data_IF_537449180349
#
_entry.id   IF_537449180349
#
_cell.length_a   1.000
_cell.length_b   1.000
_cell.length_c   1.000
_cell.angle_alpha   90.00
_cell.angle_beta   90.00
_cell.angle_gamma   90.00
#
_symmetry.space_group_name_H-M   'P 1'
#
loop_
_entity.id
_entity.type
_entity.pdbx_description
1 polymer ?
#
# COMPACT_ATOMS: atom_id res chain seq x y z
N UNK A 1 -4.15 -37.61 -51.70
CA UNK A 1 -5.48 -37.09 -52.32
C UNK A 1 -6.74 -38.20 -51.94
N UNK A 2 -7.66 -37.67 -52.01
CA UNK A 2 -7.99 -35.88 -52.51
C UNK A 2 -8.44 -35.71 -50.82
N UNK A 3 -9.44 -34.61 -50.28
CA UNK A 3 -9.73 -33.77 -51.00
C UNK A 3 -10.53 -32.71 -50.23
N UNK A 4 -10.77 -31.38 -50.48
CA UNK A 4 -11.57 -30.58 -49.59
C UNK A 4 -12.99 -30.53 -50.12
N UNK A 5 -13.48 -29.53 -48.96
CA UNK A 5 -15.23 -29.16 -49.27
C UNK A 5 -15.33 -28.59 -48.51
N UNK A 6 -16.08 -26.89 -48.92
CA UNK A 6 -16.52 -25.93 -48.02
C UNK A 6 -18.05 -26.26 -47.76
N UNK A 7 -18.25 -25.79 -46.64
CA UNK A 7 -19.77 -25.62 -45.82
C UNK A 7 -19.89 -24.15 -46.11
N UNK A 8 -20.82 -24.54 -46.93
CA UNK A 8 -22.20 -22.89 -47.28
C UNK A 8 -22.57 -22.61 -45.95
N UNK A 9 -22.72 -21.10 -45.64
CA UNK A 9 -24.27 -21.05 -44.89
C UNK A 9 -25.01 -20.77 -45.52
N UNK A 10 -26.30 -21.65 -44.93
CA UNK A 10 -27.57 -21.74 -45.38
C UNK A 10 -28.81 -20.72 -44.45
N UNK A 11 -29.53 -20.17 -44.79
CA UNK A 11 -30.29 -19.37 -43.97
C UNK A 11 -31.76 -20.05 -43.82
N UNK A 12 -32.15 -20.20 -43.39
CA UNK A 12 -33.90 -20.21 -42.94
C UNK A 12 -34.13 -20.32 -41.58
N UNK A 13 -34.46 -19.19 -41.08
CA UNK A 13 -36.56 -18.62 -41.63
C UNK A 13 -37.29 -18.96 -40.62
N UNK A 14 -37.98 -18.07 -40.20
CA UNK A 14 -39.35 -17.76 -39.63
C UNK A 14 -40.16 -16.68 -39.21
N UNK A 15 -41.32 -16.22 -39.47
CA UNK A 15 -41.81 -15.20 -39.58
C UNK A 15 -42.53 -15.63 -38.37
N UNK A 16 -42.76 -14.24 -37.95
CA UNK A 16 -43.62 -14.46 -36.29
C UNK A 16 -44.46 -13.16 -36.42
N UNK A 17 -45.58 -12.94 -36.73
CA UNK A 17 -46.75 -11.96 -36.62
C UNK A 17 -46.71 -11.02 -34.81
N UNK A 18 -46.88 -9.64 -34.89
CA UNK A 18 -46.99 -9.40 -33.77
C UNK A 18 -47.16 -7.80 -33.94
N UNK A 19 -48.53 -7.09 -32.91
CA UNK A 19 -48.72 -5.98 -33.22
C UNK A 19 -48.42 -5.15 -32.55
N UNK A 20 -48.46 -3.50 -33.25
CA UNK A 20 -47.93 -2.27 -32.55
C UNK A 20 -49.55 -1.48 -32.33
N UNK A 21 -49.63 -1.64 -30.85
CA UNK A 21 -50.22 -0.46 -30.42
C UNK A 21 -50.03 0.67 -29.64
N UNK A 22 -50.60 1.95 -30.51
CA UNK A 22 -49.86 3.02 -29.72
C UNK A 22 -50.71 2.86 -28.70
N UNK A 23 -50.01 3.54 -27.06
CA UNK A 23 -50.53 4.35 -26.10
C UNK A 23 -49.42 5.26 -25.93
N UNK A 24 -50.41 6.24 -25.23
CA UNK A 24 -49.77 7.87 -25.30
C UNK A 24 -49.24 7.75 -23.83
N UNK A 25 -47.85 8.63 -23.42
CA UNK A 25 -47.55 8.98 -21.97
C UNK A 25 -47.68 10.36 -22.01
N UNK A 26 -47.63 11.31 -20.81
CA UNK A 26 -48.50 12.33 -20.61
C UNK A 26 -46.56 13.35 -20.66
N UNK A 27 -46.56 14.81 -21.15
CA UNK A 27 -45.78 15.52 -20.65
C UNK A 27 -45.21 16.38 -19.48
N UNK A 28 -44.44 15.90 -19.11
CA UNK A 28 -44.41 16.74 -17.57
C UNK A 28 -43.47 18.07 -17.85
N UNK A 29 -43.94 19.40 -16.85
CA UNK A 29 -43.10 20.96 -17.74
C UNK A 29 -42.42 21.45 -17.33
N UNK A 30 -41.59 21.80 -18.08
CA UNK A 30 -40.24 22.33 -17.64
C UNK A 30 -41.22 23.82 -16.86
N UNK A 31 -40.13 24.06 -15.61
CA UNK A 31 -40.49 25.21 -14.66
C UNK A 31 -39.66 25.91 -14.35
N UNK A 32 -39.63 27.32 -14.66
CA UNK A 32 -38.12 28.14 -15.08
C UNK A 32 -38.24 29.41 -14.06
N UNK A 33 -37.27 29.35 -12.77
CA UNK A 33 -37.29 31.18 -12.65
C UNK A 33 -38.02 31.72 -11.29
N UNK A 34 -37.65 31.91 -9.96
CA UNK A 34 -38.08 32.97 -9.18
C UNK A 34 -36.97 33.36 -8.66
N UNK A 35 -36.74 34.85 -8.45
CA UNK A 35 -35.99 35.12 -7.70
C UNK A 35 -37.01 36.34 -6.91
N UNK A 36 -36.37 36.12 -5.41
CA UNK A 36 -36.74 37.42 -4.47
C UNK A 36 -35.46 37.62 -3.77
N UNK A 37 -35.50 38.69 -3.99
CA UNK A 37 -34.63 39.72 -2.88
C UNK A 37 -35.54 40.67 -2.22
N UNK A 38 -35.12 41.20 -0.92
CA UNK A 38 -34.62 42.34 -0.58
C UNK A 38 -34.44 42.88 0.97
N UNK A 39 -33.62 43.46 1.24
CA UNK A 39 -33.98 44.07 2.88
C UNK A 39 -33.69 43.38 4.16
N UNK A 40 -32.85 43.56 5.16
CA UNK A 40 -32.06 44.81 5.69
C UNK A 40 -32.89 45.04 6.73
N UNK A 41 -31.83 45.54 7.79
CA UNK A 41 -31.89 46.43 8.46
C UNK A 41 -29.92 46.62 9.36
N UNK A 42 -29.67 47.94 8.92
CA UNK A 42 -28.57 48.09 10.03
C UNK A 42 -28.71 48.36 11.59
N UNK A 43 -28.10 48.51 11.98
CA UNK A 43 -27.76 49.65 13.40
C UNK A 43 -26.00 49.79 13.43
N UNK A 44 -25.76 51.04 13.59
CA UNK A 44 -24.48 51.57 13.72
C UNK A 44 -24.41 51.61 15.22
N UNK A 45 -23.10 51.73 16.30
CA UNK A 45 -22.48 52.61 15.77
C UNK A 45 -20.49 51.82 16.51
N UNK A 46 -19.81 53.55 16.12
CA UNK A 46 -18.25 53.08 16.56
C UNK A 46 -17.76 53.67 17.33
N UNK A 47 -16.70 53.22 17.94
CA UNK A 47 -15.16 54.32 18.40
C UNK A 47 -14.47 53.30 18.89
N UNK A 48 -12.96 53.39 18.77
CA UNK A 48 -11.83 52.95 18.99
C UNK A 48 -11.50 52.89 20.49
N UNK A 49 -10.83 52.19 20.58
CA UNK A 49 -10.13 52.14 21.88
C UNK A 49 -9.28 50.59 22.46
N UNK A 50 -8.04 50.79 22.51
CA UNK A 50 -6.68 49.52 22.39
C UNK A 50 -6.79 48.86 23.75
N UNK A 51 -5.72 47.79 23.76
CA UNK A 51 -4.80 47.08 24.20
C UNK A 51 -6.54 45.45 25.60
N UNK A 52 -5.77 44.49 24.55
CA UNK A 52 -6.19 42.90 24.84
C UNK A 52 -5.78 42.69 26.30
N UNK A 53 -6.66 42.05 27.30
CA UNK A 53 -6.82 41.26 28.16
C UNK A 53 -7.46 39.94 28.11
N UNK A 54 -7.40 38.76 28.78
CA UNK A 54 -8.06 37.90 27.97
C UNK A 54 -9.16 37.15 29.38
N UNK A 55 -9.71 36.44 29.39
CA UNK A 55 -10.82 36.38 30.22
C UNK A 55 -11.15 35.59 31.64
N UNK A 56 -10.04 35.95 32.66
CA UNK A 56 -9.48 35.09 33.67
C UNK A 56 -8.36 35.87 34.49
N UNK A 57 -7.79 37.09 34.03
CA UNK A 57 -7.41 38.06 35.24
C UNK A 57 -6.21 38.11 35.92
N UNK A 58 -5.06 37.12 35.40
CA UNK A 58 -4.27 36.89 36.73
C UNK A 58 -3.20 37.39 35.55
N UNK A 59 -2.09 37.83 36.15
CA UNK A 59 -0.66 38.30 35.65
C UNK A 59 0.58 37.09 35.28
N UNK A 60 1.22 37.47 34.13
CA UNK A 60 2.22 36.79 33.48
C UNK A 60 3.75 36.88 34.51
N UNK A 61 4.11 35.68 35.67
CA UNK A 61 5.55 35.17 35.97
C UNK A 61 5.82 34.75 36.99
N UNK A 62 7.05 34.34 36.99
CA UNK A 62 7.99 33.25 37.85
C UNK A 62 7.91 32.10 37.72
N UNK A 63 8.72 31.20 37.75
CA UNK A 63 9.41 29.90 37.63
C UNK A 63 9.33 29.06 38.86
N UNK A 64 9.28 27.99 38.72
CA UNK A 64 9.61 26.78 39.96
C UNK A 64 9.65 25.47 39.69
N UNK A 65 10.31 24.52 40.28
CA UNK A 65 10.64 23.24 39.96
C UNK A 65 9.04 22.16 40.10
N UNK A 66 9.21 21.14 39.19
CA UNK A 66 8.28 20.08 39.00
C UNK A 66 8.99 19.20 38.97
N UNK A 67 9.06 17.57 39.48
CA UNK A 67 9.85 16.51 39.79
C UNK A 67 10.15 16.03 38.21
N UNK A 68 11.22 15.16 38.63
CA UNK A 68 11.96 14.44 37.49
C UNK A 68 10.88 13.17 37.71
N UNK A 69 10.73 12.71 36.48
CA UNK A 69 10.36 11.02 35.86
C UNK A 69 11.38 10.12 35.76
N UNK A 70 11.71 8.85 36.23
CA UNK A 70 12.09 7.88 36.21
C UNK A 70 12.88 7.26 35.07
N UNK A 71 13.93 7.08 34.80
CA UNK A 71 14.67 6.94 33.99
C UNK A 71 13.78 5.48 33.41
N UNK A 72 13.42 5.39 31.77
CA UNK A 72 13.49 4.09 30.99
C UNK A 72 14.68 3.14 31.32
N UNK A 73 13.88 1.93 30.52
CA UNK A 73 15.22 0.97 30.65
C UNK A 73 15.94 1.54 29.31
N UNK A 74 17.58 1.49 29.65
CA UNK A 74 18.66 1.68 28.83
C UNK A 74 18.24 1.17 27.25
N UNK A 75 18.61 2.24 26.56
CA UNK A 75 18.74 1.97 24.70
C UNK A 75 19.56 0.91 24.34
N UNK A 76 19.11 0.42 23.19
CA UNK A 76 20.07 -0.68 22.49
C UNK A 76 20.97 -0.53 21.64
N UNK A 77 21.98 -1.28 21.87
CA UNK A 77 23.13 -0.74 20.89
C UNK A 77 23.11 -0.66 19.35
N UNK A 78 21.91 -0.94 19.01
CA UNK A 78 21.88 -0.61 17.15
C UNK A 78 21.37 1.14 16.95
N UNK A 79 20.84 1.63 18.15
CA UNK A 79 19.90 2.79 18.21
C UNK A 79 21.12 3.61 18.47
N UNK A 80 22.24 3.89 18.99
CA UNK A 80 23.47 4.43 19.45
C UNK A 80 24.80 4.45 18.25
N UNK A 81 24.46 3.43 17.62
CA UNK A 81 25.35 2.93 16.30
C UNK A 81 24.90 3.44 15.35
N UNK A 82 23.72 3.74 15.35
CA UNK A 82 23.12 3.89 14.25
C UNK A 82 22.96 5.91 14.23
N UNK A 83 22.31 6.56 14.97
CA UNK A 83 22.27 7.77 15.91
C UNK A 83 23.76 8.54 15.25
N UNK A 84 24.84 7.81 15.75
CA UNK A 84 26.02 8.49 15.61
C UNK A 84 26.46 8.35 14.21
N UNK A 85 25.78 7.76 13.45
CA UNK A 85 26.20 7.28 11.67
C UNK A 85 25.20 8.52 10.97
N UNK A 86 23.80 8.52 11.53
CA UNK A 86 22.88 9.89 11.11
C UNK A 86 22.99 11.04 11.54
N UNK A 87 23.31 12.00 12.75
CA UNK A 87 24.16 12.92 13.16
C UNK A 87 25.25 13.31 12.79
N UNK A 88 25.75 12.59 11.60
CA UNK A 88 27.22 12.70 11.05
C UNK A 88 26.60 13.00 9.65
N UNK A 89 26.39 14.89 9.69
CA UNK A 89 25.96 15.27 8.42
C UNK A 89 26.75 14.51 7.23
N UNK A 90 26.33 14.58 6.02
CA UNK A 90 27.15 14.20 4.81
C UNK A 90 27.52 15.46 4.58
N UNK A 91 28.76 15.25 4.26
CA UNK A 91 29.99 16.27 4.03
C UNK A 91 29.51 16.17 2.48
N UNK A 92 28.76 17.69 2.22
CA UNK A 92 28.58 17.91 0.53
C UNK A 92 29.02 17.59 -0.72
N UNK A 93 28.86 16.06 -0.83
CA UNK A 93 29.74 15.52 -2.40
C UNK A 93 29.37 16.47 -3.29
N UNK A 94 29.97 17.24 -4.26
CA UNK A 94 29.52 18.02 -5.45
C UNK A 94 29.45 16.75 -6.47
N UNK A 95 28.54 16.11 -7.10
CA UNK A 95 27.71 15.15 -8.15
C UNK A 95 26.61 14.09 -7.81
N UNK A 96 26.13 13.98 -6.82
CA UNK A 96 25.09 13.66 -6.14
C UNK A 96 24.10 13.97 -7.51
N UNK A 97 23.64 13.06 -7.81
CA UNK A 97 22.26 12.83 -9.40
C UNK A 97 20.76 13.24 -8.25
N UNK A 98 20.18 14.43 -8.51
CA UNK A 98 19.32 14.55 -7.93
C UNK A 98 18.23 13.39 -8.38
N UNK A 99 17.68 12.58 -7.79
CA UNK A 99 16.68 11.82 -7.92
C UNK A 99 15.29 12.15 -8.35
N UNK A 100 14.59 12.55 -9.94
CA UNK A 100 13.28 12.93 -10.02
C UNK A 100 12.42 11.60 -9.51
N UNK A 101 11.97 11.39 -8.68
CA UNK A 101 11.02 10.05 -8.76
C UNK A 101 9.26 10.09 -9.73
N UNK A 102 8.97 10.74 -10.11
CA UNK A 102 8.31 11.62 -10.88
C UNK A 102 8.67 10.95 -12.23
N UNK A 103 9.79 10.97 -12.88
CA UNK A 103 10.64 10.75 -14.29
C UNK A 103 10.04 9.54 -14.32
N UNK A 104 9.29 9.48 -16.00
CA UNK A 104 8.50 7.74 -16.10
C UNK A 104 9.48 6.75 -15.99
N UNK A 105 9.65 5.31 -15.56
CA UNK A 105 10.30 4.51 -16.03
C UNK A 105 9.44 3.48 -16.67
N UNK A 106 9.52 3.07 -18.00
CA UNK A 106 8.92 2.03 -18.77
C UNK A 106 9.86 0.95 -18.16
N UNK A 107 8.93 -0.63 -18.51
CA UNK A 107 8.95 -1.96 -18.40
C UNK A 107 10.80 -2.15 -18.82
N UNK A 108 10.79 -1.60 -20.37
CA UNK A 108 12.12 -1.77 -20.67
C UNK A 108 13.23 -1.55 -20.00
N UNK A 109 13.08 -0.49 -19.54
CA UNK A 109 13.91 -0.02 -18.63
C UNK A 109 14.57 -0.32 -16.80
N UNK A 110 13.90 -1.25 -16.77
CA UNK A 110 13.92 -1.68 -15.31
C UNK A 110 15.40 -2.47 -15.73
N UNK A 111 15.48 -3.56 -16.57
CA UNK A 111 16.53 -4.34 -16.60
C UNK A 111 17.90 -3.81 -16.04
N UNK A 112 18.00 -2.80 -17.00
CA UNK A 112 19.40 -2.09 -16.40
C UNK A 112 19.09 -1.81 -14.87
N UNK A 113 18.39 -0.70 -14.60
CA UNK A 113 18.17 -0.58 -13.03
C UNK A 113 18.56 -1.45 -12.19
N UNK A 114 17.54 -2.58 -12.34
CA UNK A 114 17.59 -3.72 -11.28
C UNK A 114 19.21 -4.05 -11.31
N UNK A 115 20.13 -4.00 -12.10
CA UNK A 115 21.63 -4.44 -12.33
C UNK A 115 22.01 -3.78 -11.04
N UNK A 116 22.02 -2.81 -11.53
CA UNK A 116 22.73 -1.40 -10.82
C UNK A 116 21.99 -1.49 -9.23
N UNK A 117 21.25 -2.04 -9.40
CA UNK A 117 19.98 -2.24 -8.01
C UNK A 117 20.51 -3.03 -6.86
N UNK A 118 20.95 -4.74 -7.64
CA UNK A 118 21.31 -5.76 -7.36
C UNK A 118 22.78 -5.50 -7.52
N UNK A 119 23.59 -4.99 -7.83
CA UNK A 119 25.15 -4.62 -7.92
C UNK A 119 25.20 -3.99 -6.31
N UNK A 120 24.65 -2.68 -6.19
CA UNK A 120 24.73 -2.18 -4.43
C UNK A 120 24.34 -2.85 -3.58
N UNK A 121 23.42 -3.91 -3.36
CA UNK A 121 23.29 -4.58 -2.59
C UNK A 121 24.19 -5.87 -2.51
N UNK A 122 24.65 -5.90 -3.42
CA UNK A 122 25.93 -7.83 -3.05
C UNK A 122 26.78 -7.27 -2.71
N UNK A 123 27.54 -5.49 -3.10
CA UNK A 123 28.22 -5.34 -2.76
C UNK A 123 28.11 -4.88 -0.76
N UNK A 124 27.21 -5.68 0.15
CA UNK A 124 26.71 -5.40 1.22
C UNK A 124 26.42 -6.65 1.70
N UNK A 125 26.11 -7.60 0.55
CA UNK A 125 25.86 -8.96 1.32
C UNK A 125 25.46 -10.68 -0.16
N UNK A 126 25.88 -11.08 0.28
CA UNK A 126 25.98 -11.91 -0.66
C UNK A 126 24.80 -13.12 -0.19
N UNK A 127 23.87 -12.68 1.18
CA UNK A 127 22.94 -13.83 1.41
C UNK A 127 21.45 -13.74 0.03
N UNK A 128 21.65 -14.84 -0.65
CA UNK A 128 20.27 -15.50 -1.68
C UNK A 128 19.07 -15.54 -0.27
N UNK A 129 18.15 -14.56 -0.23
CA UNK A 129 16.68 -14.55 -0.07
C UNK A 129 15.83 -15.71 -0.60
N UNK A 130 15.14 -16.30 0.14
CA UNK A 130 14.17 -17.17 -0.43
C UNK A 130 12.80 -16.30 -0.78
N UNK A 131 12.26 -15.39 0.19
CA UNK A 131 11.06 -14.15 0.75
C UNK A 131 11.46 -12.91 0.60
N UNK A 132 10.82 -12.53 -0.35
CA UNK A 132 10.76 -10.96 0.15
C UNK A 132 9.59 -10.58 0.62
N UNK A 133 9.61 -9.58 2.19
CA UNK A 133 8.25 -9.23 3.25
C UNK A 133 8.54 -7.60 2.84
N UNK A 134 7.13 -7.34 2.33
CA UNK A 134 6.81 -5.75 2.72
C UNK A 134 6.06 -5.49 4.02
N UNK A 135 6.90 -4.85 4.87
CA UNK A 135 6.47 -3.98 6.01
C UNK A 135 5.89 -2.96 6.22
N UNK A 136 3.94 -3.02 6.38
CA UNK A 136 3.49 -2.07 6.56
C UNK A 136 3.27 -1.36 7.45
N UNK A 137 3.03 0.06 7.66
CA UNK A 137 2.97 0.52 8.86
C UNK A 137 2.11 -0.04 10.14
N UNK A 138 3.17 -0.28 11.19
CA UNK A 138 2.88 -1.02 12.51
C UNK A 138 3.47 -2.17 12.49
N UNK A 139 3.86 -3.10 11.44
CA UNK A 139 4.85 -4.16 10.92
C UNK A 139 6.53 -3.59 11.60
N UNK A 140 7.05 -2.51 11.40
CA UNK A 140 8.18 -2.18 11.91
C UNK A 140 9.34 -2.93 13.04
N UNK A 141 8.48 -3.39 13.64
CA UNK A 141 9.21 -4.30 14.66
C UNK A 141 9.92 -5.51 14.41
N UNK A 142 9.24 -6.20 13.40
CA UNK A 142 9.59 -7.53 12.82
C UNK A 142 11.12 -7.61 12.11
N UNK A 143 11.29 -6.27 11.33
CA UNK A 143 12.74 -5.97 11.07
C UNK A 143 13.07 -6.32 12.62
N UNK A 144 13.27 -6.02 13.85
CA UNK A 144 14.43 -5.99 14.66
C UNK A 144 14.44 -7.74 14.83
N UNK A 145 13.70 -8.49 14.73
CA UNK A 145 13.96 -9.99 14.51
C UNK A 145 14.74 -10.46 13.83
N UNK A 146 15.51 -10.04 12.73
CA UNK A 146 16.69 -10.42 11.74
C UNK A 146 17.84 -10.96 12.66
N UNK A 147 17.98 -11.73 12.34
CA UNK A 147 19.50 -12.74 12.62
C UNK A 147 20.42 -12.10 11.55
N UNK A 148 21.96 -12.09 11.61
CA UNK A 148 22.81 -11.40 10.19
C UNK A 148 22.49 -10.38 9.58
N UNK A 149 21.34 -9.30 10.28
CA UNK A 149 20.93 -8.52 9.43
C UNK A 149 22.21 -7.48 8.94
N UNK A 150 21.97 -6.87 7.49
CA UNK A 150 22.26 -5.81 6.94
C UNK A 150 21.47 -4.76 6.47
N UNK A 151 21.48 -3.98 6.97
CA UNK A 151 20.70 -2.65 6.24
C UNK A 151 20.97 -1.82 5.48
N UNK A 152 20.77 -1.63 4.07
CA UNK A 152 20.34 -0.38 3.37
C UNK A 152 19.25 0.43 3.27
N UNK A 153 19.55 2.38 3.27
CA UNK A 153 18.52 2.69 3.14
C UNK A 153 18.30 3.21 1.66
N UNK A 154 17.39 3.27 1.49
CA UNK A 154 16.54 3.36 0.14
C UNK A 154 17.50 4.79 -0.80
N UNK A 155 17.93 5.47 0.05
CA UNK A 155 18.48 6.96 -0.70
C UNK A 155 20.20 6.38 -0.72
N UNK A 156 20.71 4.96 -0.17
CA UNK A 156 21.90 4.84 -0.37
C UNK A 156 21.77 3.91 -1.54
N UNK A 157 20.35 3.43 -2.33
CA UNK A 157 20.45 2.69 -3.32
C UNK A 157 20.68 3.42 -4.48
N UNK A 158 21.01 3.11 -6.23
CA UNK A 158 21.51 3.99 -7.43
C UNK A 158 19.94 4.16 -7.63
N UNK A 159 20.00 5.54 -7.91
CA UNK A 159 18.65 5.85 -8.48
C UNK A 159 16.77 5.38 -7.52
N UNK A 160 17.10 5.56 -6.27
CA UNK A 160 15.47 6.07 -5.52
C UNK A 160 15.69 6.72 -4.72
N UNK A 161 14.91 7.40 -4.07
CA UNK A 161 14.79 8.25 -3.48
C UNK A 161 14.80 7.93 -1.84
N UNK A 162 14.98 8.52 -0.70
CA UNK A 162 14.67 8.39 0.30
C UNK A 162 13.13 8.28 0.58
N UNK A 163 12.62 7.12 1.59
CA UNK A 163 11.03 7.53 1.39
C UNK A 163 10.55 8.15 3.03
N UNK A 164 9.33 9.25 1.95
CA UNK A 164 8.90 10.31 3.04
C UNK A 164 7.59 9.81 3.49
N UNK A 165 6.84 8.95 3.01
CA UNK A 165 5.62 8.36 3.66
C UNK A 165 5.62 8.10 5.06
N UNK A 166 4.67 8.55 5.71
CA UNK A 166 4.83 8.42 7.75
C UNK A 166 4.96 7.00 7.73
N UNK A 167 6.02 6.81 9.05
CA UNK A 167 5.87 5.38 9.74
C UNK A 167 6.87 4.28 8.54
N UNK A 168 6.87 5.13 7.45
CA UNK A 168 8.25 4.10 6.65
C UNK A 168 9.15 4.82 6.76
N UNK A 169 10.38 3.72 7.15
CA UNK A 169 12.09 3.76 8.03
C UNK A 169 12.68 3.98 6.03
N UNK A 170 12.50 3.29 5.29
CA UNK A 170 13.08 3.32 4.19
C UNK A 170 14.00 2.87 4.19
N UNK A 171 13.88 1.13 4.53
CA UNK A 171 15.18 0.28 4.69
C UNK A 171 14.82 -0.74 3.94
N UNK A 172 15.97 -1.17 3.03
CA UNK A 172 16.78 -2.54 2.94
C UNK A 172 17.05 -3.18 3.53
N UNK A 173 16.51 -4.72 3.81
CA UNK A 173 16.72 -5.68 4.73
C UNK A 173 17.22 -6.70 4.27
N UNK A 174 18.60 -7.90 4.59
CA UNK A 174 18.93 -8.98 4.06
C UNK A 174 19.58 -9.46 5.67
N UNK A 175 18.51 -10.40 5.71
CA UNK A 175 19.01 -11.20 7.27
C UNK A 175 18.39 -12.47 7.32
N UNK A 176 18.10 -13.44 8.23
CA UNK A 176 17.01 -14.54 8.47
C UNK A 176 16.10 -14.09 9.65
N UNK A 177 15.17 -14.57 9.06
CA UNK A 177 13.71 -14.59 10.18
C UNK A 177 13.61 -16.29 10.11
N UNK A 178 13.85 -16.31 11.65
CA UNK A 178 13.09 -18.41 11.53
C UNK A 178 14.07 -18.98 10.78
N UNK A 179 15.76 -18.21 10.95
CA UNK A 179 16.46 -19.43 10.16
C UNK A 179 16.44 -18.88 8.72
N UNK A 180 15.40 -18.73 8.18
CA UNK A 180 15.45 -18.75 6.75
C UNK A 180 16.11 -17.32 6.25
N UNK A 181 16.90 -17.48 4.99
CA UNK A 181 17.29 -15.80 4.23
C UNK A 181 16.07 -15.51 3.72
N UNK A 182 15.76 -14.05 4.15
CA UNK A 182 14.50 -13.02 3.50
C UNK A 182 15.19 -12.08 3.25
N UNK A 183 14.61 -11.22 2.76
CA UNK A 183 14.56 -9.57 2.18
C UNK A 183 13.55 -8.95 2.97
N UNK A 184 13.31 -7.76 3.87
CA UNK A 184 12.62 -7.27 3.90
C UNK A 184 12.77 -5.62 3.80
N UNK A 185 11.37 -5.07 3.40
CA UNK A 185 11.47 -3.66 2.70
C UNK A 185 10.99 -3.10 4.20
N UNK A 186 11.14 -2.18 4.89
CA UNK A 186 10.73 -1.50 6.23
C UNK A 186 10.30 -0.52 5.37
N UNK A 187 9.46 -0.17 4.97
CA UNK A 187 9.42 0.96 3.64
C UNK A 187 8.74 0.37 2.62
N UNK A 188 7.92 1.48 1.75
CA UNK A 188 7.57 1.40 -0.08
C UNK A 188 7.19 2.85 -0.29
N UNK A 189 7.28 2.78 -1.59
CA UNK A 189 7.15 4.34 -2.16
C UNK A 189 5.85 4.09 -2.91
N UNK A 190 4.87 4.85 -2.62
CA UNK A 190 3.29 5.42 -3.09
C UNK A 190 3.62 6.26 -4.29
N UNK A 191 2.15 5.83 -5.02
CA UNK A 191 1.91 6.89 -5.81
C UNK A 191 1.73 8.64 -5.55
N UNK A 192 0.73 8.32 -4.14
CA UNK A 192 0.57 9.82 -3.51
C UNK A 192 1.96 10.44 -3.17
N UNK A 193 3.21 9.91 -3.33
CA UNK A 193 4.33 10.60 -2.82
C UNK A 193 4.79 11.66 -4.01
N UNK A 194 4.04 11.22 -5.16
CA UNK A 194 4.91 11.56 -6.44
C UNK A 194 5.16 10.94 -7.32
N UNK A 195 5.71 9.42 -7.09
CA UNK A 195 6.40 8.34 -7.57
C UNK A 195 5.63 7.87 -8.80
N UNK A 196 6.63 7.62 -9.93
CA UNK A 196 6.27 6.98 -10.94
C UNK A 196 6.05 5.29 -10.56
N UNK A 197 4.96 4.78 -11.05
CA UNK A 197 4.47 3.59 -11.10
C UNK A 197 5.70 2.22 -11.13
N UNK A 198 6.91 2.71 -12.19
CA UNK A 198 7.98 2.25 -12.50
C UNK A 198 8.67 2.18 -11.04
N UNK A 199 9.35 3.19 -10.83
CA UNK A 199 9.61 3.43 -9.45
C UNK A 199 8.68 2.38 -8.51
N UNK A 200 7.57 2.86 -8.09
CA UNK A 200 7.17 2.45 -7.16
C UNK A 200 7.26 0.52 -7.24
N UNK A 201 7.40 0.04 -7.96
CA UNK A 201 7.55 -1.36 -7.96
C UNK A 201 8.95 -2.16 -8.39
N UNK A 202 9.44 -0.94 -8.26
CA UNK A 202 11.35 -1.71 -7.88
C UNK A 202 12.06 -2.19 -6.88
N UNK A 203 11.32 -2.05 -5.77
CA UNK A 203 11.55 -2.85 -4.34
C UNK A 203 11.44 -4.82 -4.77
N UNK A 204 10.21 -4.54 -4.99
CA UNK A 204 9.75 -5.76 -5.29
C UNK A 204 10.55 -6.84 -7.05
N UNK A 205 10.47 -6.34 -7.52
CA UNK A 205 11.40 -6.74 -8.88
C UNK A 205 13.02 -6.83 -8.71
N UNK A 206 13.72 -6.25 -7.55
CA UNK A 206 14.85 -6.31 -6.46
C UNK A 206 14.61 -7.71 -5.87
N UNK A 207 13.77 -7.62 -5.24
CA UNK A 207 13.37 -8.75 -4.29
C UNK A 207 13.03 -10.24 -5.41
N UNK A 208 12.79 -10.39 -6.22
CA UNK A 208 13.13 -11.01 -6.99
C UNK A 208 14.41 -11.60 -7.90
N UNK A 209 15.62 -10.31 -8.54
CA UNK A 209 16.73 -10.47 -8.97
C UNK A 209 17.52 -10.78 -7.60
N UNK A 210 17.60 -10.45 -6.51
CA UNK A 210 18.21 -11.07 -5.22
C UNK A 210 18.26 -12.46 -4.77
N UNK A 211 16.92 -13.28 -5.61
CA UNK A 211 16.49 -14.56 -5.32
C UNK A 211 15.43 -15.29 -5.26
N UNK A 212 14.62 -14.37 -4.17
CA UNK A 212 13.06 -14.63 -3.62
C UNK A 212 12.42 -14.96 -4.98
N UNK A 213 11.27 -15.94 -4.35
CA UNK A 213 10.69 -17.05 -5.26
C UNK A 213 9.13 -16.81 -4.88
N UNK A 214 9.18 -15.99 -3.79
CA UNK A 214 8.11 -15.46 -3.49
C UNK A 214 7.81 -14.07 -2.37
N UNK A 215 6.52 -13.33 -2.70
CA UNK A 215 7.13 -12.09 -1.86
C UNK A 215 5.34 -11.74 -0.72
N UNK A 216 5.82 -11.56 0.26
CA UNK A 216 4.80 -10.91 0.75
C UNK A 216 4.38 -10.04 1.13
N UNK A 217 3.02 -8.95 0.80
CA UNK A 217 2.68 -7.74 1.05
C UNK A 217 1.98 -7.44 1.94
N UNK A 218 2.83 -6.43 2.66
CA UNK A 218 1.61 -6.26 4.33
C UNK A 218 0.78 -5.07 3.78
N UNK A 219 -0.25 -4.25 4.52
CA UNK A 219 -0.58 -2.96 4.16
C UNK A 219 -1.53 -2.62 5.26
N UNK A 220 -1.73 -1.09 5.61
CA UNK A 220 -2.79 -0.48 6.56
C UNK A 220 -4.33 -0.48 5.24
N UNK A 221 -4.93 -0.57 5.60
CA UNK A 221 -6.42 -0.49 5.18
C UNK A 221 -7.45 -0.05 5.94
N UNK A 222 -8.78 0.90 5.13
CA UNK A 222 -9.90 0.69 5.26
C UNK A 222 -10.76 -0.48 5.08
N UNK A 223 -11.54 -0.29 6.11
CA UNK A 223 -12.85 -1.51 5.89
C UNK A 223 -13.68 -1.00 4.71
N UNK A 224 -14.04 -2.00 4.27
CA UNK A 224 -15.44 -1.24 3.11
C UNK A 224 -16.38 -2.57 3.51
N UNK A 225 -16.07 -3.78 4.13
CA UNK A 225 -17.19 -5.01 4.96
C UNK A 225 -17.64 -4.43 5.93
N UNK A 226 -18.77 -4.51 6.61
CA UNK A 226 -19.36 -3.72 8.09
C UNK A 226 -18.78 -5.16 8.91
N UNK A 227 -18.43 -6.09 8.47
CA UNK A 227 -17.71 -7.00 9.74
C UNK A 227 -16.10 -6.67 10.18
N UNK A 228 -15.62 -5.91 9.19
CA UNK A 228 -14.17 -5.95 9.05
C UNK A 228 -14.08 -4.28 9.59
N UNK A 229 -14.06 -4.35 10.87
CA UNK A 229 -13.22 -3.28 11.77
C UNK A 229 -11.89 -2.98 12.09
N UNK A 230 -11.69 -1.98 13.21
CA UNK A 230 -10.02 -1.49 13.56
C UNK A 230 -9.59 -3.11 13.69
N UNK A 231 -8.43 -3.66 13.43
CA UNK A 231 -7.68 -4.50 13.91
C UNK A 231 -7.90 -5.53 13.23
N UNK A 232 -8.65 -5.92 12.17
CA UNK A 232 -9.15 -6.85 11.33
C UNK A 232 -7.54 -7.14 10.19
N UNK A 233 -7.51 -8.63 10.86
CA UNK A 233 -7.08 -9.20 9.26
C UNK A 233 -7.13 -9.75 8.68
N UNK A 234 -6.85 -9.35 7.12
CA UNK A 234 -7.92 -9.95 6.04
C UNK A 234 -6.36 -10.55 4.89
N UNK A 235 -6.71 -11.74 4.88
CA UNK A 235 -5.75 -12.77 4.13
C UNK A 235 -6.74 -11.95 2.74
N UNK A 236 -5.99 -11.37 1.40
CA UNK A 236 -6.24 -10.99 0.49
C UNK A 236 -6.15 -11.65 -0.28
N UNK A 237 -7.47 -12.10 -0.82
CA UNK A 237 -8.33 -13.18 -2.30
C UNK A 237 -7.85 -12.77 -3.61
N UNK A 238 -8.36 -11.72 -3.81
CA UNK A 238 -7.83 -11.02 -4.92
C UNK A 238 -8.29 -8.96 -5.02
N UNK A 239 -7.89 -8.74 -5.40
CA UNK A 239 -7.66 -7.50 -5.84
C UNK A 239 -8.43 -6.06 -7.19
N UNK A 240 -8.85 -5.18 -6.72
CA UNK A 240 -9.31 -4.34 -7.70
C UNK A 240 -8.65 -3.11 -7.78
N UNK A 241 -7.68 -3.05 -8.93
CA UNK A 241 -6.40 -1.77 -9.06
C UNK A 241 -7.74 -0.69 -9.78
N UNK A 242 -7.78 0.25 -9.04
CA UNK A 242 -8.61 1.37 -9.55
C UNK A 242 -7.43 2.81 -8.91
N UNK A 243 -6.61 3.00 -8.84
CA UNK A 243 -5.40 3.83 -8.81
C UNK A 243 -5.16 4.55 -10.22
N UNK A 244 -5.92 4.52 -11.50
CA UNK A 244 -5.63 4.57 -12.70
C UNK A 244 -4.19 4.42 -12.66
N UNK A 245 -3.29 3.88 -12.39
CA UNK A 245 -1.96 3.69 -12.92
C UNK A 245 -1.92 1.96 -13.18
N UNK A 246 -0.68 1.89 -14.15
CA UNK A 246 -0.02 0.44 -14.58
C UNK A 246 1.39 0.78 -14.41
N UNK A 247 2.15 -0.60 -14.01
CA UNK A 247 3.48 -0.23 -13.88
C UNK A 247 3.95 -1.05 -15.38
N UNK A 248 3.41 -1.31 -15.47
CA UNK A 248 3.73 -2.78 -17.40
C UNK A 248 3.58 -2.10 -18.55
N UNK A 249 3.08 -0.48 -18.62
CA UNK A 249 2.82 0.59 -19.98
C UNK A 249 3.79 0.66 -20.19
N UNK A 250 4.19 0.76 -21.71
CA UNK A 250 5.49 0.96 -22.37
C UNK A 250 5.83 -0.09 -22.98
N UNK A 251 6.98 -0.04 -24.04
CA UNK A 251 7.53 -1.18 -24.33
C UNK A 251 8.06 -1.87 -23.07
N UNK A 252 7.61 -3.85 -23.40
CA UNK A 252 7.61 -4.61 -22.47
C UNK A 252 9.44 -5.02 -22.19
N UNK A 253 10.19 -5.20 -21.00
CA UNK A 253 11.32 -6.69 -21.21
C UNK A 253 10.86 -7.94 -21.10
N UNK A 254 11.50 -8.28 -22.15
CA UNK A 254 10.69 -9.81 -22.27
C UNK A 254 11.63 -10.87 -21.63
N UNK A 255 12.58 -10.17 -20.84
CA UNK A 255 13.64 -10.76 -19.98
C UNK A 255 12.97 -10.67 -18.55
N UNK A 256 12.31 -10.03 -18.02
CA UNK A 256 11.50 -10.07 -16.99
C UNK A 256 10.58 -10.99 -16.98
N UNK A 257 9.17 -10.70 -17.93
CA UNK A 257 8.21 -11.13 -18.10
C UNK A 257 7.40 -11.01 -19.24
N UNK A 258 6.30 -11.48 -19.35
CA UNK A 258 5.55 -11.78 -20.71
C UNK A 258 4.89 -10.33 -20.47
N UNK A 259 4.23 -9.95 -22.50
CA UNK A 259 3.53 -8.71 -22.41
C UNK A 259 2.42 -8.44 -21.85
N UNK A 260 1.51 -9.70 -21.70
CA UNK A 260 0.83 -9.83 -21.00
C UNK A 260 0.32 -10.83 -20.11
N UNK A 261 0.89 -10.70 -19.13
CA UNK A 261 0.89 -11.14 -17.70
C UNK A 261 -0.60 -12.02 -17.14
N UNK A 262 -1.19 -13.24 -17.33
CA UNK A 262 -2.35 -13.64 -16.43
C UNK A 262 -1.99 -13.44 -14.88
N UNK A 263 -3.02 -12.75 -14.70
CA UNK A 263 -4.04 -12.43 -13.13
C UNK A 263 -5.03 -13.40 -11.95
N UNK A 264 -5.47 -14.15 -12.77
CA UNK A 264 -6.62 -14.88 -12.64
C UNK A 264 -6.03 -15.67 -10.96
N UNK A 265 -4.67 -15.99 -10.96
CA UNK A 265 -4.46 -16.53 -9.74
C UNK A 265 -2.98 -15.63 -9.16
N UNK A 266 -3.62 -14.12 -9.27
CA UNK A 266 -2.55 -13.01 -8.81
C UNK A 266 -1.92 -13.03 -7.32
N UNK A 267 -2.80 -13.82 -6.17
CA UNK A 267 -2.95 -14.01 -4.93
C UNK A 267 -2.64 -15.44 -4.87
N UNK A 268 -1.29 -15.73 -4.83
CA UNK A 268 -1.55 -17.96 -4.92
C UNK A 268 -2.17 -18.44 -3.90
N UNK A 269 -3.00 -19.67 -4.31
CA UNK A 269 -3.94 -20.26 -3.71
C UNK A 269 -3.42 -20.98 -2.61
N UNK A 270 -1.55 -21.32 -2.76
CA UNK A 270 -0.73 -22.17 -1.74
C UNK A 270 -0.47 -21.12 -0.97
N UNK A 271 0.02 -19.80 -1.00
CA UNK A 271 0.74 -19.17 -0.11
C UNK A 271 -0.45 -18.45 0.61
N UNK A 272 -2.31 -18.35 -0.01
CA UNK A 272 -2.99 -18.18 1.25
C UNK A 272 -3.34 -19.48 2.28
N UNK A 273 -3.27 -20.66 1.81
CA UNK A 273 -3.06 -21.68 2.79
C UNK A 273 -1.84 -21.66 3.81
N UNK A 274 -0.89 -21.39 3.11
CA UNK A 274 0.13 -21.15 4.34
C UNK A 274 -0.44 -20.69 5.07
N UNK A 275 -1.06 -18.85 4.86
CA UNK A 275 -0.86 -18.08 5.67
C UNK A 275 -1.91 -18.25 6.62
N UNK A 276 -3.39 -18.91 6.39
CA UNK A 276 -4.21 -19.99 6.99
C UNK A 276 -3.62 -20.75 8.13
N UNK A 277 -2.68 -21.39 7.70
CA UNK A 277 -2.31 -22.51 8.40
C UNK A 277 -1.53 -21.96 9.83
N UNK A 278 -0.42 -20.66 9.20
CA UNK A 278 0.21 -19.93 10.06
C UNK A 278 -0.59 -19.28 10.85
N UNK A 279 -1.70 -18.58 10.42
CA UNK A 279 -2.60 -17.89 11.37
C UNK A 279 -3.25 -18.64 12.67
N UNK A 280 -3.91 -19.89 12.12
CA UNK A 280 -4.16 -20.92 12.99
C UNK A 280 -3.26 -21.59 13.86
N UNK A 281 -2.15 -21.63 13.46
CA UNK A 281 -1.03 -22.21 14.64
C UNK A 281 -0.90 -20.96 15.70
N UNK A 282 -1.10 -19.91 15.32
CA UNK A 282 -0.55 -18.39 16.11
C UNK A 282 -1.69 -18.54 16.69
N UNK A 283 -3.14 -19.04 17.08
CA UNK A 283 -4.70 -18.80 17.44
C UNK A 283 -5.02 -17.14 16.89
N UNK A 284 -4.79 -16.69 15.45
CA UNK A 284 -4.89 -15.26 14.98
C UNK A 284 -6.27 -15.65 13.79
N UNK A 285 -7.37 -15.20 14.21
CA UNK A 285 -8.77 -15.16 12.43
C UNK A 285 -7.52 -14.18 11.60
N UNK A 286 -8.05 -14.87 10.69
CA UNK A 286 -7.78 -13.98 9.34
C UNK A 286 -9.00 -14.00 8.57
N UNK A 287 -9.67 -12.91 8.33
CA UNK A 287 -10.83 -12.71 7.36
C UNK A 287 -10.08 -12.63 5.71
N UNK A 288 -11.22 -12.94 5.04
CA UNK A 288 -10.92 -12.98 3.63
C UNK A 288 -11.48 -11.90 2.87
N UNK A 289 -11.23 -11.71 1.54
CA UNK A 289 -11.31 -10.60 1.28
C UNK A 289 -10.59 -9.92 -0.43
N UNK A 290 -11.35 -9.08 -1.04
CA UNK A 290 -10.98 -8.39 -1.98
C UNK A 290 -10.32 -6.97 -1.12
N UNK A 291 -8.87 -6.80 -1.30
CA UNK A 291 -8.34 -5.31 -1.66
C UNK A 291 -8.69 -4.14 -2.94
N UNK A 292 -8.94 -3.22 -2.35
CA UNK A 292 -9.02 -2.35 -3.85
C UNK A 292 -7.75 -1.33 -3.66
N UNK A 293 -7.03 -0.97 -4.71
CA UNK A 293 -6.27 0.10 -4.59
C UNK A 293 -6.71 1.19 -5.42
N UNK A 294 -6.35 2.29 -4.07
CA UNK A 294 -6.44 3.78 -4.96
C UNK A 294 -5.64 4.42 -4.95
N UNK A 295 -5.41 5.80 -5.57
CA UNK A 295 -3.95 6.82 -5.70
C UNK A 295 -3.90 7.46 -4.58
N UNK A 296 -4.81 7.72 -3.71
CA UNK A 296 -4.44 8.89 -2.85
C UNK A 296 -4.38 10.01 -2.93
N UNK A 297 -4.12 11.19 -1.84
CA UNK A 297 -3.79 11.01 -0.54
C UNK A 297 -5.06 11.28 0.25
N UNK A 298 -6.22 11.73 -0.41
CA UNK A 298 -7.49 11.75 0.35
C UNK A 298 -7.88 10.81 1.08
N UNK A 299 -8.37 10.39 1.64
CA UNK A 299 -9.80 9.37 2.03
C UNK A 299 -10.72 9.46 1.09
N UNK A 300 -11.67 8.59 1.60
CA UNK A 300 -12.95 7.84 0.22
C UNK A 300 -13.93 8.64 0.91
N UNK A 301 -14.95 9.33 0.12
CA UNK A 301 -16.37 9.87 0.69
C UNK A 301 -16.99 8.88 1.20
N UNK A 302 -17.67 9.14 2.15
CA UNK A 302 -18.72 7.29 2.40
C UNK A 302 -20.18 7.59 1.12
N UNK A 303 -19.57 8.18 -0.54
CA UNK A 303 -20.17 7.90 -1.62
C UNK A 303 -19.41 6.80 -2.16
N UNK A 304 -18.16 7.29 -2.02
CA UNK A 304 -16.96 6.33 -2.59
C UNK A 304 -16.82 4.77 -1.98
N UNK A 305 -17.02 4.56 -0.40
CA UNK A 305 -16.87 3.86 0.38
C UNK A 305 -18.01 2.64 -0.55
N UNK A 306 -19.42 3.06 -0.37
CA UNK A 306 -20.21 2.42 -1.06
C UNK A 306 -20.06 2.14 -2.24
N UNK A 307 -19.20 2.69 -3.21
CA UNK A 307 -19.30 2.68 -4.30
C UNK A 307 -18.26 0.81 -4.34
N UNK A 308 -17.31 1.39 -3.68
CA UNK A 308 -16.33 -0.25 -3.27
C UNK A 308 -16.56 -0.99 -3.09
N UNK A 309 -17.19 -0.82 -1.88
CA UNK A 309 -18.32 -2.11 -1.40
C UNK A 309 -19.09 -2.28 -2.41
N UNK A 310 -20.01 -1.87 -3.23
CA UNK A 310 -20.84 -2.59 -4.09
C UNK A 310 -20.15 -2.60 -5.15
N UNK A 311 -18.77 -2.53 -5.53
CA UNK A 311 -18.22 -3.10 -6.61
C UNK A 311 -17.36 -4.27 -6.06
N UNK A 312 -17.67 -5.36 -4.80
CA UNK A 312 -16.98 -6.44 -4.37
C UNK A 312 -15.94 -5.70 -3.26
N UNK A 313 -15.35 -4.90 -3.17
CA UNK A 313 -14.17 -4.57 -2.34
C UNK A 313 -14.40 -4.86 -0.89
N UNK A 314 -13.64 -5.21 -0.25
CA UNK A 314 -13.51 -5.82 1.33
C UNK A 314 -12.72 -4.62 2.11
N UNK A 315 -11.71 -4.53 1.52
CA UNK A 315 -10.71 -3.09 2.38
C UNK A 315 -10.12 -2.35 0.98
N UNK A 316 -10.11 -1.00 1.68
CA UNK A 316 -9.55 -0.13 0.86
C UNK A 316 -7.66 -0.06 1.24
N UNK A 317 -7.59 0.50 0.14
CA UNK A 317 -5.94 1.80 0.32
C UNK A 317 -5.20 1.83 -0.53
N UNK A 318 -3.79 2.19 -0.67
CA UNK A 318 -3.11 3.50 -1.49
C UNK A 318 -1.96 2.99 -1.87
N UNK A 319 -2.03 1.37 -2.26
CA UNK A 319 -0.29 0.43 -2.49
C UNK A 319 -0.38 -0.78 -3.09
N UNK A 320 -0.30 -1.70 -3.18
CA UNK A 320 -0.35 -3.50 -2.79
C UNK A 320 -0.34 -4.02 -4.49
N UNK A 321 -1.23 -3.33 -4.91
CA UNK A 321 -1.90 -3.73 -6.45
C UNK A 321 -0.85 -3.61 -7.32
N UNK A 322 0.03 -2.48 -7.72
CA UNK A 322 0.85 -2.29 -8.27
C UNK A 322 2.29 -3.36 -8.01
N UNK A 323 2.02 -3.76 -6.86
CA UNK A 323 3.71 -4.43 -6.28
C UNK A 323 3.17 -5.74 -6.37
N UNK A 324 1.84 -6.38 -6.58
CA UNK A 324 1.33 -7.46 -7.07
C UNK A 324 1.35 -7.78 -8.84
N UNK A 325 0.96 -6.52 -9.42
CA UNK A 325 1.58 -6.87 -10.60
C UNK A 325 2.69 -7.25 -11.53
N UNK A 326 3.67 -6.38 -10.68
CA UNK A 326 4.87 -6.56 -11.03
C UNK A 326 5.52 -7.79 -10.67
N UNK A 327 5.29 -8.12 -8.94
CA UNK A 327 5.35 -9.54 -8.86
C UNK A 327 4.89 -10.65 -9.65
N UNK A 328 4.27 -10.72 -10.26
CA UNK A 328 3.42 -11.53 -10.95
C UNK A 328 3.86 -12.09 -12.33
N UNK A 329 4.28 -10.31 -13.16
CA UNK A 329 5.16 -9.95 -14.36
C UNK A 329 6.56 -10.91 -14.32
N UNK A 330 7.21 -10.48 -13.18
CA UNK A 330 8.19 -11.18 -12.94
C UNK A 330 8.40 -12.63 -12.28
N UNK A 331 7.20 -13.53 -12.50
CA UNK A 331 7.12 -15.05 -11.88
C UNK A 331 7.31 -14.72 -10.21
N UNK A 332 7.05 -13.94 -9.57
CA UNK A 332 7.13 -14.23 -8.03
C UNK A 332 5.38 -14.47 -7.93
N UNK A 333 5.97 -15.62 -6.68
CA UNK A 333 4.31 -16.37 -6.10
C UNK A 333 4.08 -14.97 -5.16
N UNK A 334 2.58 -14.55 -4.87
CA UNK A 334 2.56 -13.20 -4.36
C UNK A 334 1.34 -13.84 -3.21
N UNK A 335 1.54 -13.36 -1.48
CA UNK A 335 1.10 -13.85 -0.92
C UNK A 335 0.62 -12.33 0.22
N UNK A 336 -0.74 -11.94 0.93
CA UNK A 336 -1.00 -10.59 1.24
C UNK A 336 -1.75 -10.30 2.73
N UNK A 337 -1.25 -9.86 3.29
CA UNK A 337 -2.34 -9.36 4.69
C UNK A 337 -2.97 -7.78 4.60
N UNK A 338 -4.10 -7.40 4.67
CA UNK A 338 -4.12 -6.30 4.90
C UNK A 338 -4.40 -6.18 6.40
N UNK A 339 -3.94 -5.32 7.23
CA UNK A 339 -4.11 -4.74 8.35
C UNK A 339 -5.94 -3.92 8.16
N UNK A 340 -6.77 -4.17 8.97
CA UNK A 340 -7.45 -3.18 8.81
C UNK A 340 -7.53 -2.29 9.81
N UNK A 341 -7.53 -0.64 9.60
CA UNK A 341 -7.12 0.14 10.68
C UNK A 341 -8.32 1.53 11.21
N UNK A 342 -9.16 1.22 10.42
CA UNK A 342 -10.01 2.23 10.77
C UNK A 342 -11.52 1.21 9.82
N UNK A 343 -12.69 2.17 9.97
CA UNK A 343 -14.05 1.29 9.65
C UNK A 343 -14.66 1.71 8.02
N UNK A 344 -13.87 2.93 8.15
CA UNK A 344 -14.23 3.31 6.26
C UNK A 344 -15.02 4.91 6.42
N UNK A 345 -14.74 5.64 5.97
CA UNK A 345 -15.43 7.04 6.58
C UNK A 345 -17.23 6.75 5.85
N UNK A 346 -17.42 5.68 5.16
CA UNK A 346 -18.69 5.56 4.56
C UNK A 346 -20.03 4.61 5.75
N UNK A 347 -19.81 4.29 6.86
CA UNK A 347 -20.08 3.16 8.02
C UNK A 347 -19.81 4.10 9.15
N UNK A 348 -19.11 4.85 9.73
CA UNK A 348 -19.17 5.69 11.48
C UNK A 348 -19.80 6.93 10.89
N UNK A 349 -19.70 7.76 9.66
CA UNK A 349 -19.89 8.93 9.43
C UNK A 349 -19.20 9.96 10.36
N UNK A 350 -18.31 9.50 10.58
CA UNK A 350 -17.39 10.13 11.86
C UNK A 350 -16.13 10.87 11.25
N UNK A 351 -14.93 11.52 11.23
CA UNK A 351 -14.00 12.09 10.83
C UNK A 351 -12.93 10.73 10.95
N UNK A 352 -11.99 10.73 10.01
CA UNK A 352 -10.67 9.36 10.64
C UNK A 352 -9.84 10.02 10.75
N UNK A 353 -8.94 10.58 11.86
CA UNK A 353 -7.78 10.95 12.11
C UNK A 353 -6.76 9.75 12.05
N UNK A 354 -5.26 10.61 11.14
CA UNK A 354 -4.66 9.51 11.26
C UNK A 354 -4.09 8.56 12.46
N UNK A 355 -4.02 9.37 13.57
CA UNK A 355 -3.33 8.64 15.41
C UNK A 355 -4.62 7.18 15.27
N UNK A 356 -5.83 7.32 14.84
CA UNK A 356 -6.16 5.72 15.17
C UNK A 356 -5.76 4.94 14.21
N UNK A 357 -5.28 5.35 12.91
CA UNK A 357 -4.61 4.21 12.10
C UNK A 357 -3.44 3.95 12.63
N UNK A 358 -2.70 4.65 13.32
CA UNK A 358 -1.17 4.33 14.33
C UNK A 358 -1.63 3.38 15.54
N UNK A 359 -2.76 3.93 16.00
CA UNK A 359 -2.86 3.19 16.73
C UNK A 359 -3.99 1.37 16.76
N UNK A 360 -4.66 1.44 15.75
CA UNK A 360 -4.91 -0.21 15.51
C UNK A 360 -3.87 -0.60 14.83
N UNK A 361 -2.95 0.28 14.25
CA UNK A 361 -1.38 -0.33 13.51
C UNK A 361 -0.83 -0.72 14.67
N UNK A 362 -0.58 -0.23 16.59
CA UNK A 362 0.26 -0.80 17.35
C UNK A 362 -0.30 -2.08 17.87
N UNK A 363 -1.79 -2.01 18.22
CA UNK A 363 -2.63 -3.32 18.50
C UNK A 363 -2.50 -4.35 17.90
N UNK A 364 -2.23 -4.61 16.42
CA UNK A 364 -3.10 -5.29 15.79
C UNK A 364 -1.84 -5.65 14.91
N UNK A 365 -0.40 -5.12 14.99
CA UNK A 365 1.03 -5.60 14.26
C UNK A 365 1.52 -6.69 14.82
N UNK A 366 1.33 -6.35 15.96
CA UNK A 366 2.23 -7.65 16.93
C UNK A 366 1.18 -9.31 16.24
N UNK A 367 0.04 -9.02 16.70
CA UNK A 367 -0.77 -10.36 16.00
C UNK A 367 0.01 -10.54 14.29
N UNK A 368 -0.12 -9.82 13.53
CA UNK A 368 0.46 -9.89 12.27
C UNK A 368 2.06 -10.17 12.19
N UNK A 369 2.84 -9.63 13.30
CA UNK A 369 4.31 -10.06 12.89
C UNK A 369 4.20 -11.72 13.65
N UNK A 370 3.81 -12.45 14.15
CA UNK A 370 3.14 -13.52 14.66
C UNK A 370 3.32 -14.42 14.04
N UNK A 371 2.32 -14.30 12.71
CA UNK A 371 1.64 -14.96 11.32
C UNK A 371 2.87 -15.00 10.62
N UNK A 372 3.24 -14.15 10.14
CA UNK A 372 4.36 -13.54 9.23
C UNK A 372 5.62 -14.33 9.88
N UNK A 373 6.01 -14.38 10.96
CA UNK A 373 7.13 -15.47 11.83
C UNK A 373 6.65 -16.36 11.33
N UNK A 374 5.41 -17.22 12.03
CA UNK A 374 5.23 -18.29 11.66
C UNK A 374 5.04 -19.06 10.15
N UNK A 375 4.28 -18.33 9.35
CA UNK A 375 4.72 -18.34 7.77
C UNK A 375 5.78 -18.66 7.34
N UNK A 376 6.89 -17.41 7.98
CA UNK A 376 8.26 -17.75 7.25
C UNK A 376 8.96 -19.19 7.59
N UNK A 377 8.82 -19.25 9.22
CA UNK A 377 9.24 -20.59 9.75
C UNK A 377 8.72 -22.10 8.85
N UNK A 378 7.37 -21.87 8.79
CA UNK A 378 6.54 -22.97 7.64
C UNK A 378 6.60 -22.86 6.36
N UNK A 379 7.49 -22.03 5.42
CA UNK A 379 7.36 -21.83 4.04
C UNK A 379 7.82 -22.89 3.08
N UNK A 380 6.87 -23.85 2.94
CA UNK A 380 7.36 -24.40 1.81
C UNK A 380 7.34 -24.03 0.48
N UNK A 381 8.78 -23.50 -0.20
CA UNK A 381 8.88 -23.40 -1.67
C UNK A 381 7.85 -23.98 -2.36
N UNK A 382 7.92 -23.32 -3.61
CA UNK A 382 7.49 -24.34 -4.95
C UNK A 382 8.57 -25.43 -5.41
N UNK A 383 7.84 -26.47 -5.94
CA UNK A 383 8.83 -27.44 -6.50
C UNK A 383 9.07 -26.82 -7.36
N UNK A 384 10.37 -27.03 -7.70
CA UNK A 384 11.33 -26.74 -8.54
C UNK A 384 11.20 -27.11 -10.33
#
# INVERSE_FOLDING_TARGET
MPRADKVRLARRGRQGSGNRDHIKGPRTRVGRFGRFCTRSRRRSDAVHGSARRDATGIPVSVLSSGPQKPAGPGRRPLDVALEARLSASPDHTPGALVVDPSRPITPAEQPARLAALEAAVRARSDLVPELGIVLGSGLGGLADELDEAVAIGFGELPGWPAATAPGHAGRLLLGRLAGRPVVMLQGRFHLYEGNDPGLVVQPILLCRRLGASAVILTNAAGGLAPAFGPGTLMLITDHINLSGRNPLIGHNADGIGPRFPDMTDAWSPRLREQLRAAAAAEGVSLAEGVYVALSGPNYETPAEVRMLAALGGHAVGMSTALECIAARWAGLEVGGVSLVTNAGAGYSGEPLPHEEVLAAGAEAGPRLARVIRRFVADYDPPAG
#
